data_IF_959690772080
#
_entry.id   IF_959690772080
#
_cell.length_a   1.000
_cell.length_b   1.000
_cell.length_c   1.000
_cell.angle_alpha   90.00
_cell.angle_beta   90.00
_cell.angle_gamma   90.00
#
_symmetry.space_group_name_H-M   'P 1'
#
loop_
_entity.id
_entity.type
_entity.pdbx_description
1 polymer ?
#
# COMPACT_ATOMS: atom_id res chain seq x y z
N UNK A 1 20.45 -6.11 0.95
CA UNK A 1 20.82 -7.07 1.46
C UNK A 1 19.44 -7.73 1.75
N UNK A 2 18.83 -8.96 1.22
CA UNK A 2 17.62 -9.76 1.93
C UNK A 2 17.70 -10.31 2.97
N UNK A 3 17.32 -9.43 4.18
CA UNK A 3 17.10 -10.27 5.33
C UNK A 3 16.62 -11.38 6.32
N UNK A 4 15.78 -11.96 5.19
CA UNK A 4 14.91 -13.03 5.32
C UNK A 4 14.57 -13.74 4.39
N UNK A 5 14.36 -14.74 3.95
CA UNK A 5 13.99 -16.02 2.82
C UNK A 5 12.54 -16.89 3.15
N UNK A 6 11.35 -16.53 3.33
CA UNK A 6 10.61 -17.55 3.19
C UNK A 6 10.21 -18.52 2.36
N UNK A 7 9.36 -19.87 2.25
CA UNK A 7 9.37 -20.78 1.85
C UNK A 7 7.93 -20.70 1.92
N UNK A 8 6.96 -19.84 2.08
CA UNK A 8 5.51 -19.48 1.81
C UNK A 8 5.11 -18.23 1.76
N UNK A 9 4.33 -18.22 1.10
CA UNK A 9 3.90 -17.25 0.15
C UNK A 9 3.22 -16.35 1.50
N UNK A 10 2.59 -16.66 2.59
CA UNK A 10 1.78 -16.20 4.05
C UNK A 10 2.54 -15.63 4.70
N UNK A 11 3.82 -16.61 4.85
CA UNK A 11 5.03 -16.07 5.36
C UNK A 11 5.64 -14.60 5.10
N UNK A 12 5.64 -14.51 3.49
CA UNK A 12 6.44 -13.23 2.77
C UNK A 12 5.42 -12.38 3.12
N UNK A 13 4.32 -11.99 3.11
CA UNK A 13 3.39 -10.80 3.13
C UNK A 13 2.88 -10.69 4.55
N UNK A 14 2.93 -11.83 5.49
CA UNK A 14 3.49 -11.03 7.00
C UNK A 14 4.67 -10.47 7.30
N UNK A 15 5.81 -11.18 6.41
CA UNK A 15 6.71 -10.37 7.17
C UNK A 15 6.76 -8.82 6.05
N UNK A 16 6.34 -8.65 4.83
CA UNK A 16 6.10 -7.77 4.48
C UNK A 16 5.10 -6.61 5.07
N UNK A 17 4.44 -6.73 5.25
CA UNK A 17 3.14 -6.29 6.29
C UNK A 17 3.93 -5.72 7.39
N UNK A 18 4.11 -7.04 8.43
CA UNK A 18 5.02 -6.27 9.24
C UNK A 18 6.42 -5.38 8.94
N UNK A 19 6.85 -4.81 8.28
CA UNK A 19 7.94 -4.11 7.08
C UNK A 19 7.02 -2.53 7.25
N UNK A 20 6.08 -3.05 6.53
CA UNK A 20 4.98 -1.72 6.27
C UNK A 20 4.48 -0.93 7.20
N UNK A 21 4.11 -1.67 7.98
CA UNK A 21 3.50 -1.07 9.51
C UNK A 21 4.67 -0.43 10.23
N UNK A 22 5.41 -0.60 10.36
CA UNK A 22 6.54 0.08 11.13
C UNK A 22 6.76 1.66 10.41
N UNK A 23 6.90 1.40 8.83
CA UNK A 23 7.22 2.60 7.51
C UNK A 23 6.00 3.48 7.78
N UNK A 24 4.49 2.71 7.72
CA UNK A 24 3.60 3.43 7.62
C UNK A 24 3.44 4.63 9.08
N UNK A 25 3.90 3.88 10.46
CA UNK A 25 3.83 4.35 11.92
C UNK A 25 5.22 5.66 11.88
N UNK A 26 5.81 5.36 11.27
CA UNK A 26 6.79 6.50 10.90
C UNK A 26 6.61 7.68 10.21
N UNK A 27 6.17 7.31 8.87
CA UNK A 27 5.15 8.08 7.98
C UNK A 27 4.01 9.01 8.67
N UNK A 28 3.41 8.16 9.23
CA UNK A 28 2.64 9.16 10.14
C UNK A 28 2.74 9.87 11.04
N UNK A 29 3.66 9.32 12.01
CA UNK A 29 4.89 10.48 13.23
C UNK A 29 5.12 11.36 12.45
N UNK A 30 6.00 11.33 11.34
CA UNK A 30 6.48 12.63 10.54
C UNK A 30 5.23 14.20 10.22
N UNK A 31 3.93 12.97 9.42
CA UNK A 31 3.23 13.84 9.04
C UNK A 31 2.44 14.76 9.86
N UNK A 32 2.17 14.35 11.50
CA UNK A 32 1.54 14.69 12.15
C UNK A 32 2.69 15.99 12.78
N UNK A 33 3.83 16.12 12.68
CA UNK A 33 4.94 16.78 13.36
C UNK A 33 4.91 17.96 11.84
N UNK A 34 4.52 17.34 10.56
CA UNK A 34 4.27 18.74 9.81
C UNK A 34 2.65 19.31 9.67
N UNK A 35 1.86 18.99 10.76
CA UNK A 35 0.59 19.16 10.56
C UNK A 35 -0.56 18.92 10.00
N UNK A 36 -0.24 18.01 9.40
CA UNK A 36 -1.04 17.26 8.55
C UNK A 36 -2.29 16.77 8.98
N UNK A 37 -3.43 16.29 9.26
CA UNK A 37 -4.60 15.61 9.54
C UNK A 37 -4.61 14.00 8.88
N UNK A 38 -4.53 13.02 9.26
CA UNK A 38 -4.54 11.99 9.19
C UNK A 38 -5.13 10.62 9.36
N UNK A 39 -6.25 9.84 8.53
CA UNK A 39 -6.88 9.06 8.92
C UNK A 39 -6.32 8.07 9.77
N UNK A 40 -6.70 6.81 9.79
CA UNK A 40 -6.57 5.68 9.89
C UNK A 40 -5.78 5.00 9.39
N UNK A 41 -4.52 4.64 9.15
CA UNK A 41 -3.90 3.47 7.89
C UNK A 41 -4.43 2.50 8.16
N UNK A 42 -4.44 2.36 6.84
CA UNK A 42 -5.26 1.24 5.99
C UNK A 42 -4.16 0.48 5.34
N UNK A 43 -4.06 -0.98 5.23
CA UNK A 43 -3.61 -1.92 4.41
C UNK A 43 -4.04 -2.63 3.78
N UNK A 44 -3.57 -2.77 2.21
CA UNK A 44 -4.49 -3.64 1.40
C UNK A 44 -3.76 -4.88 1.25
N UNK A 45 -3.87 -6.45 1.36
CA UNK A 45 -3.48 -7.65 1.09
C UNK A 45 -4.23 -8.47 0.40
N UNK A 46 -3.66 -9.50 -0.46
CA UNK A 46 -4.37 -10.55 -1.35
C UNK A 46 -4.97 -11.79 -0.57
N UNK A 47 -3.75 -12.14 0.40
CA UNK A 47 -4.04 -13.50 1.01
C UNK A 47 -4.49 -13.60 2.35
N UNK A 48 -5.67 -14.17 2.25
CA UNK A 48 -6.95 -14.63 3.43
C UNK A 48 -6.12 -15.13 4.34
N UNK A 49 -5.24 -15.87 4.04
CA UNK A 49 -4.08 -16.55 5.02
C UNK A 49 -3.62 -15.62 5.76
N UNK A 50 -3.27 -14.51 5.47
CA UNK A 50 -1.97 -13.36 5.87
C UNK A 50 -2.94 -12.71 6.54
N UNK A 51 -4.15 -11.95 6.00
CA UNK A 51 -5.17 -11.33 6.94
C UNK A 51 -5.47 -11.96 8.44
N UNK A 52 -6.07 -13.07 7.78
CA UNK A 52 -6.37 -13.87 9.50
C UNK A 52 -5.10 -13.88 10.14
N UNK A 53 -3.83 -13.99 9.84
CA UNK A 53 -3.05 -14.27 11.12
C UNK A 53 -2.64 -12.94 11.07
N UNK A 54 -2.69 -11.77 10.79
CA UNK A 54 -2.69 -10.50 11.22
C UNK A 54 -3.66 -9.41 11.74
N UNK A 55 -4.51 -10.01 11.62
CA UNK A 55 -6.30 -9.60 12.26
C UNK A 55 -6.52 -10.42 14.12
N UNK A 56 -5.94 -11.85 13.77
CA UNK A 56 -6.69 -12.52 15.27
C UNK A 56 -4.90 -12.53 16.00
N UNK A 57 -4.84 -12.28 17.41
CA UNK A 57 -3.91 -12.41 18.01
C UNK A 57 -3.72 -14.00 18.31
N UNK A 58 -3.87 -14.95 17.12
CA UNK A 58 -3.74 -16.46 17.65
C UNK A 58 -2.53 -17.05 17.56
N UNK A 59 -2.54 -18.31 18.00
CA UNK A 59 -0.84 -18.67 17.94
C UNK A 59 -1.02 -19.29 16.48
N UNK A 60 -0.92 -19.09 15.98
CA UNK A 60 -0.96 -20.05 14.35
C UNK A 60 0.71 -20.66 14.27
N UNK A 61 0.53 -22.04 14.23
CA UNK A 61 1.65 -23.35 14.08
C UNK A 61 2.96 -22.70 13.14
N UNK A 62 2.04 -22.21 12.10
CA UNK A 62 2.63 -22.42 10.65
C UNK A 62 3.53 -20.65 10.88
N UNK A 63 3.42 -20.13 11.45
CA UNK A 63 3.29 -18.97 11.64
C UNK A 63 4.51 -18.32 12.56
N UNK A 64 5.26 -19.48 13.51
CA UNK A 64 5.67 -19.54 15.12
C UNK A 64 6.68 -18.30 14.82
N UNK A 65 7.51 -18.63 14.02
CA UNK A 65 8.43 -17.63 13.87
C UNK A 65 8.77 -15.92 13.96
N UNK A 66 7.51 -16.49 13.28
CA UNK A 66 7.35 -14.90 12.98
C UNK A 66 6.34 -14.19 13.80
N UNK A 67 5.94 -15.14 14.81
CA UNK A 67 4.72 -14.65 16.17
C UNK A 67 4.87 -13.13 16.59
N UNK A 68 6.49 -12.71 16.46
CA UNK A 68 5.97 -11.01 17.49
C UNK A 68 5.38 -10.04 16.11
N UNK A 69 5.89 -9.60 15.09
CA UNK A 69 5.46 -9.50 13.64
C UNK A 69 3.62 -9.59 13.58
N UNK A 70 3.32 -10.94 13.59
CA UNK A 70 1.77 -11.01 13.71
C UNK A 70 0.86 -10.29 14.63
N UNK A 71 1.74 -11.07 16.43
CA UNK A 71 0.78 -10.03 17.43
C UNK A 71 1.08 -8.13 17.41
N UNK A 72 2.27 -7.80 16.47
CA UNK A 72 2.15 -6.66 16.53
C UNK A 72 1.01 -5.95 15.67
N UNK A 73 1.05 -6.70 14.76
CA UNK A 73 -0.40 -6.22 13.81
C UNK A 73 -1.71 -6.68 14.16
N UNK A 74 -1.85 -7.34 14.70
CA UNK A 74 -3.41 -7.56 15.36
C UNK A 74 -3.40 -6.56 16.39
N UNK A 75 -2.52 -6.34 17.36
CA UNK A 75 -2.55 -5.26 18.41
C UNK A 75 -2.63 -3.91 17.95
N UNK A 76 -2.45 -3.48 16.85
CA UNK A 76 -2.71 -2.50 15.96
C UNK A 76 -4.16 -2.20 15.53
N UNK A 77 -4.75 -3.28 15.20
CA UNK A 77 -6.13 -3.45 14.38
C UNK A 77 -7.07 -3.47 15.34
N UNK A 78 -6.76 -4.24 16.81
CA UNK A 78 -7.87 -3.98 17.54
C UNK A 78 -7.78 -2.65 18.68
N UNK A 79 -6.62 -1.78 18.39
CA UNK A 79 -6.47 -0.47 18.90
C UNK A 79 -6.60 0.25 17.88
N UNK A 80 -7.36 -0.12 16.88
CA UNK A 80 -8.30 0.48 15.82
C UNK A 80 -6.88 1.16 14.98
N UNK A 81 -5.75 1.26 15.39
CA UNK A 81 -4.38 2.13 14.89
C UNK A 81 -4.25 1.71 13.07
N UNK A 82 -4.87 0.64 12.74
CA UNK A 82 -4.63 0.19 11.35
C UNK A 82 -5.60 -0.46 11.48
N UNK A 83 -6.02 -0.38 10.16
CA UNK A 83 -7.12 -1.15 9.32
C UNK A 83 -6.65 -2.33 7.97
N UNK A 84 -6.71 -3.60 8.48
CA UNK A 84 -6.42 -4.31 7.34
C UNK A 84 -7.80 -4.75 6.39
N UNK A 85 -7.48 -4.44 5.43
CA UNK A 85 -8.57 -5.00 4.05
C UNK A 85 -8.28 -6.43 2.87
N UNK A 86 -9.16 -6.99 2.72
CA UNK A 86 -9.11 -7.45 1.14
C UNK A 86 -8.68 -6.75 -0.14
N UNK A 87 -7.79 -7.37 -0.56
CA UNK A 87 -7.86 -6.46 -1.93
C UNK A 87 -8.02 -7.83 -2.98
N UNK A 88 -8.34 -7.50 -4.52
CA UNK A 88 -7.83 -8.80 -5.82
C UNK A 88 -6.29 -8.81 -5.55
N UNK A 89 -6.03 -9.45 -6.14
CA UNK A 89 -4.23 -10.07 -6.43
C UNK A 89 -4.55 -8.59 -7.93
N UNK A 90 -4.99 -8.82 -8.60
CA UNK A 90 -5.17 -8.08 -9.76
C UNK A 90 -5.13 -6.83 -9.65
N UNK A 91 -5.96 -6.26 -9.04
CA UNK A 91 -5.70 -4.99 -7.71
C UNK A 91 -4.93 -4.50 -6.91
N UNK A 92 -4.09 -5.45 -6.19
CA UNK A 92 -3.03 -5.17 -5.23
C UNK A 92 -1.52 -4.67 -6.00
N UNK A 93 -1.60 -2.93 -5.78
CA UNK A 93 -0.75 -2.56 -6.27
C UNK A 93 1.17 -3.20 -5.84
N UNK A 94 0.74 -3.39 -4.14
CA UNK A 94 2.06 -4.13 -3.83
C UNK A 94 2.95 -5.20 -4.76
N UNK A 95 1.75 -5.99 -5.22
CA UNK A 95 2.65 -6.62 -6.33
C UNK A 95 3.61 -6.13 -7.44
N UNK A 96 3.09 -5.28 -7.81
CA UNK A 96 4.52 -4.81 -8.39
C UNK A 96 5.65 -4.69 -8.15
N UNK A 97 5.80 -4.70 -6.60
CA UNK A 97 7.43 -4.76 -6.05
C UNK A 97 7.46 -5.82 -5.45
N UNK A 98 6.88 -7.05 -5.32
CA UNK A 98 7.15 -8.19 -4.58
C UNK A 98 6.99 -9.07 -5.65
N UNK A 99 6.26 -9.26 -6.92
CA UNK A 99 6.71 -10.20 -7.68
C UNK A 99 6.87 -9.97 -9.07
N UNK A 100 6.94 -11.26 -9.69
CA UNK A 100 7.38 -10.66 -11.51
C UNK A 100 6.19 -10.79 -12.04
N UNK A 101 5.77 -9.74 -12.32
CA UNK A 101 4.52 -9.88 -12.95
C UNK A 101 4.69 -9.96 -14.59
N UNK A 102 3.19 -10.22 -15.63
CA UNK A 102 3.52 -10.28 -16.84
C UNK A 102 3.48 -8.40 -16.98
N UNK A 103 4.30 -8.09 -18.17
CA UNK A 103 3.89 -6.85 -18.67
C UNK A 103 2.84 -6.23 -18.83
N UNK A 104 1.49 -6.90 -18.75
CA UNK A 104 -0.10 -6.18 -19.02
C UNK A 104 -0.23 -6.07 -17.44
N UNK A 105 0.10 -6.97 -16.85
CA UNK A 105 -0.31 -6.89 -15.07
C UNK A 105 0.18 -5.46 -14.58
N UNK A 106 1.94 -5.86 -14.83
CA UNK A 106 2.81 -4.30 -14.61
C UNK A 106 2.33 -3.19 -15.24
N UNK A 107 2.00 -2.65 -16.63
CA UNK A 107 1.74 -1.95 -16.76
C UNK A 107 -0.07 -1.04 -16.18
N UNK A 108 -0.72 -2.46 -15.93
CA UNK A 108 -2.29 -2.09 -15.27
C UNK A 108 -2.21 -1.75 -13.83
N UNK A 109 -1.29 -2.09 -12.80
CA UNK A 109 -0.61 -1.28 -11.62
C UNK A 109 0.07 -0.05 -11.76
N UNK A 110 1.48 -0.38 -12.45
CA UNK A 110 1.82 1.28 -12.45
C UNK A 110 0.64 2.12 -13.14
N UNK A 111 0.00 1.93 -13.65
CA UNK A 111 -1.27 3.26 -14.51
C UNK A 111 -1.94 3.35 -12.79
N UNK A 112 -2.19 2.37 -11.95
CA UNK A 112 -3.00 2.67 -10.79
C UNK A 112 -2.48 3.25 -9.68
N UNK A 113 -0.82 3.07 -9.76
CA UNK A 113 0.21 3.33 -8.38
C UNK A 113 0.48 5.22 -9.32
N UNK A 114 -0.12 5.65 -10.70
CA UNK A 114 0.19 7.33 -11.18
C UNK A 114 1.52 7.08 -11.85
N UNK A 115 2.25 5.76 -11.88
CA UNK A 115 3.39 5.99 -13.18
C UNK A 115 3.04 6.30 -14.36
N UNK A 116 3.36 7.38 -14.85
CA UNK A 116 3.31 8.09 -15.81
C UNK A 116 4.40 8.10 -16.90
N UNK A 117 4.70 8.43 -18.29
CA UNK A 117 5.53 8.59 -19.33
C UNK A 117 5.73 10.02 -18.73
N UNK A 118 6.61 10.89 -18.98
CA UNK A 118 7.15 12.04 -18.55
C UNK A 118 6.73 12.57 -19.80
N UNK A 119 7.47 12.69 -21.17
CA UNK A 119 7.62 13.42 -22.11
C UNK A 119 5.48 13.40 -22.43
N UNK A 120 4.80 12.11 -22.49
CA UNK A 120 3.21 12.39 -22.33
C UNK A 120 2.77 13.40 -21.32
N UNK A 121 2.92 12.73 -20.34
CA UNK A 121 2.80 14.12 -19.14
C UNK A 121 3.18 15.41 -19.33
N UNK A 122 4.72 15.68 -19.80
CA UNK A 122 4.59 16.83 -20.28
C UNK A 122 3.88 17.55 -21.43
N UNK A 123 3.57 16.97 -22.45
CA UNK A 123 3.12 17.05 -23.58
C UNK A 123 1.24 17.71 -23.29
N UNK A 124 0.72 16.71 -22.63
CA UNK A 124 -0.65 17.09 -21.77
C UNK A 124 -1.01 17.99 -20.71
N UNK A 125 0.43 18.50 -20.49
CA UNK A 125 0.28 19.69 -19.23
C UNK A 125 0.56 20.75 -20.24
N UNK A 126 0.82 21.12 -21.25
CA UNK A 126 1.04 21.94 -22.25
C UNK A 126 -0.05 22.36 -23.15
N UNK A 127 -0.96 21.27 -23.28
CA UNK A 127 -2.06 21.54 -24.10
C UNK A 127 -2.85 21.68 -23.09
N UNK A 128 -3.17 22.00 -22.13
CA UNK A 128 -4.80 22.30 -21.33
C UNK A 128 -4.41 23.76 -20.79
N UNK A 129 -3.84 24.58 -21.44
CA UNK A 129 -3.63 26.37 -20.81
C UNK A 129 -4.54 27.05 -21.50
N UNK A 130 -5.52 26.91 -22.10
CA UNK A 130 -6.18 28.00 -22.82
C UNK A 130 -7.26 28.31 -23.48
N UNK A 131 -7.90 27.67 -22.46
CA UNK A 131 -9.66 28.03 -22.79
C UNK A 131 -10.75 28.71 -21.20
N UNK A 132 -9.74 29.52 -20.62
CA UNK A 132 -10.79 30.07 -19.87
C UNK A 132 -10.80 31.45 -19.73
N UNK A 133 -11.25 32.34 -20.49
CA UNK A 133 -10.90 33.85 -20.69
C UNK A 133 -12.28 33.86 -21.61
N UNK A 134 -13.61 33.53 -21.03
CA UNK A 134 -14.89 34.06 -21.55
C UNK A 134 -14.54 35.64 -21.04
N UNK A 135 -14.48 36.39 -22.09
CA UNK A 135 -14.79 38.56 -22.16
C UNK A 135 -16.16 38.13 -21.75
N UNK A 136 -16.36 38.94 -20.21
CA UNK A 136 -17.06 39.52 -19.85
C UNK A 136 -17.78 40.68 -20.79
N UNK A 137 -19.00 40.60 -20.62
CA UNK A 137 -20.16 41.42 -21.45
C UNK A 137 -20.13 42.66 -21.32
N UNK A 138 -19.59 44.00 -22.22
CA UNK A 138 -20.36 45.16 -21.61
C UNK A 138 -21.65 45.61 -22.39
N UNK A 139 -22.52 45.81 -22.43
CA UNK A 139 -23.18 46.69 -22.47
C UNK A 139 -24.82 46.42 -21.86
#
# INVERSE_FOLDING_TARGET
MQRSVTDDTCKSELVAAGMCVEDSLWARKLLKELKFDLDITRHLMDNQSTIKVCSDAGNFDGVKFYAKKSRKLAELVERKKLVIDYTSTSENIADMFTKALGPQQFEKLSGLLGVEDVVTAVADNLAGGDDDMKPDTET
#
